data_IF_041338870432
#
_entry.id   IF_041338870432
#
_cell.length_a   1.000
_cell.length_b   1.000
_cell.length_c   1.000
_cell.angle_alpha   90.00
_cell.angle_beta   90.00
_cell.angle_gamma   90.00
#
_symmetry.space_group_name_H-M   'P 1'
#
loop_
_entity.id
_entity.type
_entity.pdbx_description
1 polymer ?
#
# COMPACT_ATOMS: atom_id res chain seq x y z
N UNK A 1 -19.97 -61.62 3.88
CA UNK A 1 -18.24 -61.65 3.81
C UNK A 1 -18.08 -60.72 3.23
N UNK A 2 -16.63 -60.17 4.00
CA UNK A 2 -16.82 -58.87 4.39
C UNK A 2 -16.38 -57.51 2.58
N UNK A 3 -17.00 -56.90 3.66
CA UNK A 3 -16.76 -55.45 2.61
C UNK A 3 -15.86 -54.68 3.23
N UNK A 4 -14.55 -54.55 2.53
CA UNK A 4 -13.07 -53.89 2.91
C UNK A 4 -13.38 -52.55 2.25
N UNK A 5 -13.86 -51.54 3.13
CA UNK A 5 -14.38 -50.00 3.12
C UNK A 5 -12.60 -49.11 2.75
N UNK A 6 -11.61 -49.21 1.92
CA UNK A 6 -10.57 -48.36 2.06
C UNK A 6 -10.69 -46.75 1.85
N UNK A 7 -10.85 -46.64 2.83
CA UNK A 7 -10.87 -44.67 3.00
C UNK A 7 -9.43 -43.73 3.13
N UNK A 8 -8.96 -43.82 1.83
CA UNK A 8 -7.58 -43.27 1.58
C UNK A 8 -7.34 -42.02 1.58
N UNK A 9 -6.99 -41.56 2.70
CA UNK A 9 -7.17 -39.91 2.99
C UNK A 9 -5.23 -39.67 2.47
N UNK A 10 -5.29 -39.02 1.41
CA UNK A 10 -3.68 -38.60 0.60
C UNK A 10 -3.38 -37.97 1.88
N UNK A 11 -2.36 -38.45 2.85
CA UNK A 11 -1.82 -37.52 4.10
C UNK A 11 -0.33 -36.12 3.21
N UNK A 12 0.03 -36.34 1.98
CA UNK A 12 0.81 -35.09 1.43
C UNK A 12 -0.62 -34.25 0.98
N UNK A 13 -1.55 -34.28 0.89
CA UNK A 13 -2.85 -32.87 0.33
C UNK A 13 -2.93 -32.87 1.91
N UNK A 14 -3.52 -33.24 2.64
CA UNK A 14 -3.42 -32.92 4.63
C UNK A 14 -2.45 -31.86 4.83
N UNK A 15 -0.78 -32.53 4.46
CA UNK A 15 0.22 -31.41 4.68
C UNK A 15 0.47 -30.33 3.87
N UNK A 16 0.53 -30.49 2.65
CA UNK A 16 0.12 -29.55 1.99
C UNK A 16 -1.01 -28.40 2.47
N UNK A 17 -2.10 -28.84 2.87
CA UNK A 17 -2.92 -28.31 2.83
C UNK A 17 -2.74 -27.07 4.41
N UNK A 18 -2.38 -27.64 5.29
CA UNK A 18 -1.65 -26.96 6.72
C UNK A 18 -0.53 -26.35 6.39
N UNK A 19 0.98 -26.49 5.61
CA UNK A 19 2.09 -25.24 5.56
C UNK A 19 0.74 -24.22 4.82
N UNK A 20 -0.29 -24.58 3.89
CA UNK A 20 -0.69 -23.37 3.14
C UNK A 20 -1.36 -22.48 3.99
N UNK A 21 -1.83 -23.21 4.80
CA UNK A 21 -2.97 -21.83 5.99
C UNK A 21 -1.48 -22.12 7.27
N UNK A 22 -0.53 -22.77 7.48
CA UNK A 22 0.64 -21.85 7.82
C UNK A 22 1.25 -20.77 7.16
N UNK A 23 1.02 -20.85 6.26
CA UNK A 23 2.00 -19.15 5.62
C UNK A 23 0.91 -18.34 5.43
N UNK A 24 -0.27 -18.81 5.58
CA UNK A 24 -1.68 -17.84 4.95
C UNK A 24 -1.74 -16.96 6.70
N UNK A 25 -1.31 -17.24 7.45
CA UNK A 25 -1.56 -16.91 9.00
C UNK A 25 -0.14 -16.08 8.90
N UNK A 26 0.83 -16.47 8.42
CA UNK A 26 2.44 -15.28 8.40
C UNK A 26 2.30 -14.71 7.81
N UNK A 27 1.95 -14.55 6.49
CA UNK A 27 1.69 -13.29 5.09
C UNK A 27 0.99 -12.38 5.87
N UNK A 28 -0.58 -12.94 6.34
CA UNK A 28 -1.05 -11.60 7.18
C UNK A 28 -0.71 -10.88 8.41
N UNK A 29 -0.64 -11.78 9.12
CA UNK A 29 0.18 -11.24 10.37
C UNK A 29 1.48 -10.32 9.85
N UNK A 30 2.47 -10.39 9.20
CA UNK A 30 3.37 -9.67 8.42
C UNK A 30 2.99 -8.63 7.73
N UNK A 31 1.78 -8.55 6.65
CA UNK A 31 1.22 -7.34 6.34
C UNK A 31 0.66 -6.57 7.32
N UNK A 32 -0.44 -7.18 8.49
CA UNK A 32 -0.47 -6.15 9.15
C UNK A 32 0.51 -5.26 10.16
N UNK A 33 1.48 -6.27 10.25
CA UNK A 33 2.94 -5.83 11.04
C UNK A 33 3.68 -4.62 10.76
N UNK A 34 3.42 -4.64 9.25
CA UNK A 34 4.18 -3.79 8.23
C UNK A 34 2.66 -2.61 8.30
N UNK A 35 1.54 -2.45 7.80
CA UNK A 35 0.44 -1.99 7.51
C UNK A 35 0.69 -1.01 8.85
N UNK A 36 0.63 -1.23 10.33
CA UNK A 36 0.56 -0.71 11.81
C UNK A 36 1.88 0.26 12.11
N UNK A 37 3.27 -0.57 11.25
CA UNK A 37 4.38 0.22 11.55
C UNK A 37 4.23 1.48 10.21
N UNK A 38 3.92 1.87 9.40
CA UNK A 38 3.84 2.36 8.22
C UNK A 38 2.38 3.50 8.68
N UNK A 39 1.61 3.52 9.80
CA UNK A 39 0.17 3.97 10.28
C UNK A 39 0.87 4.65 11.44
N UNK A 40 2.12 4.04 12.39
CA UNK A 40 2.67 4.67 13.29
C UNK A 40 3.66 5.86 12.98
N UNK A 41 4.41 5.49 11.47
CA UNK A 41 5.55 6.50 11.04
C UNK A 41 4.46 7.97 10.79
N UNK A 42 3.49 7.30 10.31
CA UNK A 42 2.63 8.82 9.50
C UNK A 42 2.25 9.60 10.81
N UNK A 43 1.78 8.53 12.05
CA UNK A 43 1.09 9.82 12.87
C UNK A 43 1.98 10.29 13.73
N UNK A 44 3.44 9.58 14.01
CA UNK A 44 4.76 10.34 14.67
C UNK A 44 4.46 11.97 13.87
N UNK A 45 4.72 11.93 12.74
CA UNK A 45 4.90 13.36 11.80
C UNK A 45 4.04 14.55 12.00
N UNK A 46 2.74 14.00 12.92
CA UNK A 46 2.26 15.01 13.43
C UNK A 46 1.59 15.72 12.27
N UNK A 47 1.18 15.23 11.31
CA UNK A 47 1.02 15.95 9.61
C UNK A 47 -0.70 15.94 9.61
N UNK A 48 -1.33 17.47 8.97
CA UNK A 48 -2.88 17.33 8.44
C UNK A 48 -2.61 17.86 7.27
N UNK A 49 -3.85 17.11 6.59
CA UNK A 49 -3.87 17.14 5.38
C UNK A 49 -4.07 18.61 5.13
N UNK A 50 -3.40 19.24 4.23
CA UNK A 50 -3.89 20.75 4.25
C UNK A 50 -4.77 20.89 2.70
N UNK A 51 -5.56 22.09 3.34
CA UNK A 51 -6.81 22.22 1.78
C UNK A 51 -6.07 22.48 0.37
N UNK A 52 -6.74 22.36 -0.79
CA UNK A 52 -6.10 21.86 -2.20
C UNK A 52 -6.38 23.93 -1.97
N UNK A 53 -7.44 24.87 -2.01
CA UNK A 53 -8.49 26.22 -2.15
C UNK A 53 -9.01 26.83 -0.56
N UNK A 54 -9.68 27.48 -0.77
CA UNK A 54 -10.29 27.65 0.23
C UNK A 54 -11.65 27.37 0.15
N UNK A 55 -11.91 27.59 -0.82
CA UNK A 55 -13.35 27.29 -1.93
C UNK A 55 -13.41 25.66 -1.92
N UNK A 56 -12.21 25.06 -2.10
CA UNK A 56 -12.59 23.79 -2.53
C UNK A 56 -11.41 22.46 -1.70
N UNK A 57 -11.28 23.03 -0.23
CA UNK A 57 -10.59 22.08 -0.10
C UNK A 57 -10.11 20.54 0.17
N UNK A 58 -11.17 19.91 -0.37
CA UNK A 58 -10.77 18.68 -0.68
C UNK A 58 -11.31 17.74 0.51
N UNK A 59 -11.93 16.72 0.25
CA UNK A 59 -13.03 16.07 0.99
C UNK A 59 -12.06 15.34 2.50
N UNK A 60 -10.72 15.14 2.33
CA UNK A 60 -10.12 14.68 3.79
C UNK A 60 -9.19 16.22 4.15
N UNK A 61 -9.43 17.16 3.71
CA UNK A 61 -8.76 18.56 4.14
C UNK A 61 -8.91 18.23 6.17
N UNK A 62 -8.15 18.75 6.45
CA UNK A 62 -7.96 19.18 8.37
C UNK A 62 -7.65 17.71 8.94
N UNK A 63 -7.94 16.47 8.58
CA UNK A 63 -7.94 14.92 8.80
C UNK A 63 -6.38 14.65 9.08
N UNK A 64 -6.08 13.99 9.97
CA UNK A 64 -4.74 13.64 10.18
C UNK A 64 -4.45 12.69 8.77
N UNK A 65 -3.45 12.47 8.50
CA UNK A 65 -2.04 12.08 7.48
C UNK A 65 -1.73 10.66 8.73
N UNK A 66 -2.86 9.32 8.23
CA UNK A 66 -2.70 8.42 8.90
C UNK A 66 -2.87 6.96 8.63
N UNK A 67 -2.81 7.41 6.93
CA UNK A 67 -3.71 6.16 6.03
C UNK A 67 -3.30 6.02 4.67
N UNK A 68 -3.62 5.56 3.87
CA UNK A 68 -2.92 5.74 2.50
C UNK A 68 -3.79 6.79 1.74
N UNK A 69 -5.09 7.24 2.23
CA UNK A 69 -6.25 8.27 1.75
C UNK A 69 -5.73 9.52 1.80
N UNK A 70 -5.40 9.34 2.96
CA UNK A 70 -5.05 10.71 3.77
C UNK A 70 -3.61 11.39 3.03
N UNK A 71 -2.58 10.55 3.29
CA UNK A 71 -0.96 10.47 2.68
C UNK A 71 -1.07 11.03 1.37
N UNK A 72 -2.35 10.41 0.30
CA UNK A 72 -2.33 11.10 -0.97
C UNK A 72 -2.77 12.28 -0.98
N UNK A 73 -4.00 12.15 -0.81
CA UNK A 73 -4.56 13.29 -0.22
C UNK A 73 -3.01 14.83 -0.13
N UNK A 74 -2.87 14.65 0.88
CA UNK A 74 -1.69 15.69 1.57
C UNK A 74 -0.68 15.89 0.27
N UNK A 75 0.04 15.05 0.09
CA UNK A 75 0.72 14.76 -1.47
C UNK A 75 0.25 15.91 -2.26
N UNK A 76 -1.22 15.49 -2.55
CA UNK A 76 -1.66 15.89 -3.74
C UNK A 76 -1.79 17.55 -3.53
N UNK A 77 -2.49 17.92 -2.01
CA UNK A 77 -1.99 19.29 -1.50
C UNK A 77 -0.74 20.13 -1.90
N UNK A 78 0.07 19.02 -1.40
CA UNK A 78 1.88 20.00 -1.39
C UNK A 78 1.98 20.05 -2.86
N UNK A 79 1.87 19.54 -3.77
CA UNK A 79 1.70 19.43 -5.61
C UNK A 79 1.17 20.92 -5.66
N UNK A 80 -0.26 20.92 -4.96
CA UNK A 80 -0.96 22.40 -5.92
C UNK A 80 -0.20 24.02 -5.30
N UNK A 81 -0.03 23.53 -3.54
CA UNK A 81 0.82 25.01 -3.51
C UNK A 81 2.22 24.78 -3.92
N UNK A 82 2.80 23.88 -3.89
CA UNK A 82 4.32 23.61 -4.42
C UNK A 82 4.25 24.59 -6.37
N UNK A 83 3.21 23.99 -7.40
CA UNK A 83 2.99 24.62 -8.07
C UNK A 83 2.18 26.26 -7.80
N UNK A 84 1.36 26.61 -7.18
CA UNK A 84 1.00 27.52 -7.42
C UNK A 84 2.12 29.14 -6.94
N UNK A 85 3.26 28.03 -5.69
CA UNK A 85 4.39 29.05 -5.83
C UNK A 85 5.18 29.33 -6.52
N UNK A 86 5.40 28.40 -7.19
CA UNK A 86 5.73 28.56 -8.30
C UNK A 86 5.62 29.14 -9.90
N UNK A 87 4.04 29.57 -9.54
CA UNK A 87 3.73 30.23 -10.29
C UNK A 87 3.12 29.23 -12.05
N UNK A 88 3.26 28.30 -11.70
CA UNK A 88 2.91 27.60 -12.85
C UNK A 88 4.20 26.28 -13.63
N UNK A 89 5.57 27.16 -12.98
CA UNK A 89 6.49 26.42 -13.69
C UNK A 89 6.50 25.20 -13.12
N UNK A 90 7.38 24.22 -13.26
CA UNK A 90 8.38 23.11 -13.44
C UNK A 90 9.76 23.40 -12.26
N UNK A 91 10.14 22.24 -11.96
CA UNK A 91 11.95 22.90 -11.08
C UNK A 91 12.55 22.59 -12.40
N UNK A 92 12.15 22.19 -13.33
CA UNK A 92 13.26 22.56 -14.60
C UNK A 92 13.09 23.75 -15.02
N UNK A 93 11.86 24.39 -15.48
CA UNK A 93 11.24 25.82 -16.39
C UNK A 93 12.12 26.81 -14.85
N UNK A 94 11.79 26.41 -13.64
CA UNK A 94 12.84 27.52 -12.74
C UNK A 94 13.95 27.88 -12.99
N UNK A 95 14.42 26.82 -13.15
CA UNK A 95 15.57 27.17 -13.31
C UNK A 95 16.26 27.19 -14.53
N UNK A 96 15.46 27.04 -16.06
CA UNK A 96 15.73 27.50 -16.77
C UNK A 96 15.49 29.46 -16.96
N UNK A 97 14.33 29.73 -16.19
CA UNK A 97 13.88 30.95 -15.72
C UNK A 97 14.97 31.76 -14.66
N UNK A 98 15.94 31.20 -14.33
CA UNK A 98 16.60 31.65 -13.19
C UNK A 98 17.93 31.40 -13.97
N UNK A 99 18.58 30.94 -14.76
CA UNK A 99 19.49 31.10 -15.68
C UNK A 99 19.07 32.44 -16.82
N UNK A 100 18.13 32.65 -17.46
CA UNK A 100 17.50 33.05 -18.49
C UNK A 100 18.12 34.78 -17.96
N UNK A 101 17.54 35.05 -16.86
CA UNK A 101 17.49 36.08 -15.95
C UNK A 101 18.51 36.88 -15.51
N UNK A 102 19.64 35.95 -15.21
CA UNK A 102 21.12 36.03 -14.46
C UNK A 102 21.73 36.52 -16.27
N UNK A 103 21.57 35.97 -17.56
CA UNK A 103 22.03 35.94 -18.92
C UNK A 103 21.55 37.52 -19.00
N UNK A 104 20.40 38.10 -18.80
CA UNK A 104 19.96 39.51 -19.45
C UNK A 104 20.31 40.36 -18.05
N UNK A 105 20.41 39.46 -17.07
CA UNK A 105 21.43 41.28 -16.08
C UNK A 105 22.47 41.41 -16.59
N UNK A 106 23.58 40.22 -16.77
CA UNK A 106 25.01 40.07 -17.08
C UNK A 106 25.44 40.47 -18.86
N UNK A 107 24.14 40.84 -19.40
CA UNK A 107 24.01 41.65 -20.92
C UNK A 107 23.72 42.68 -20.41
N UNK A 108 23.26 43.50 -19.34
CA UNK A 108 22.84 44.88 -19.21
C UNK A 108 24.33 45.46 -18.13
N UNK A 109 24.92 44.27 -17.87
CA UNK A 109 26.58 44.66 -17.42
C UNK A 109 26.50 44.54 -15.85
N UNK A 110 25.54 43.89 -15.47
CA UNK A 110 25.58 44.02 -14.07
C UNK A 110 26.86 42.54 -13.36
N UNK A 111 27.70 42.90 -12.24
CA UNK A 111 28.53 42.18 -11.98
C UNK A 111 27.74 40.82 -11.22
N UNK A 112 28.62 39.59 -11.20
CA UNK A 112 28.08 38.50 -10.83
C UNK A 112 27.71 38.75 -9.45
N UNK A 113 28.10 39.47 -8.83
CA UNK A 113 27.77 39.81 -7.50
C UNK A 113 26.71 40.55 -6.84
N UNK A 114 26.26 41.43 -7.78
CA UNK A 114 25.06 42.00 -7.94
C UNK A 114 23.93 41.56 -9.00
N UNK A 115 24.00 40.55 -9.70
CA UNK A 115 23.25 39.60 -10.18
C UNK A 115 22.76 38.58 -8.97
N UNK A 116 23.60 37.97 -8.27
CA UNK A 116 23.83 37.21 -7.25
C UNK A 116 22.45 37.82 -5.88
N UNK A 117 22.65 38.97 -5.56
CA UNK A 117 21.97 39.95 -4.95
C UNK A 117 20.46 40.66 -5.50
N UNK A 118 20.56 40.29 -6.66
CA UNK A 118 18.90 40.66 -7.25
C UNK A 118 17.82 39.55 -6.88
N UNK A 119 16.71 40.39 -6.55
CA UNK A 119 15.47 40.11 -5.92
C UNK A 119 14.87 38.91 -7.17
N UNK A 120 14.75 39.28 -8.27
CA UNK A 120 13.90 38.33 -9.19
C UNK A 120 14.96 37.11 -9.18
N UNK A 121 16.40 37.05 -8.88
CA UNK A 121 16.98 35.92 -8.95
C UNK A 121 16.92 35.05 -7.90
N UNK A 122 16.58 35.76 -6.19
CA UNK A 122 16.73 35.36 -5.59
C UNK A 122 15.31 34.37 -4.99
N UNK A 123 14.17 35.28 -5.77
CA UNK A 123 12.89 34.66 -5.23
C UNK A 123 12.78 33.55 -6.67
N UNK A 124 13.24 33.43 -7.45
CA UNK A 124 13.23 32.30 -8.52
C UNK A 124 14.18 31.29 -7.62
N UNK A 125 14.96 31.75 -6.89
CA UNK A 125 15.84 30.24 -6.14
C UNK A 125 15.32 29.92 -4.87
N UNK A 126 14.54 30.91 -4.38
CA UNK A 126 13.33 30.67 -3.12
C UNK A 126 12.25 29.86 -3.63
N UNK A 127 11.61 29.82 -4.75
CA UNK A 127 10.84 29.27 -5.53
C UNK A 127 11.17 27.77 -5.97
N UNK A 128 12.63 27.68 -6.19
CA UNK A 128 13.16 26.18 -6.52
C UNK A 128 13.53 25.56 -5.31
N UNK A 129 13.77 25.83 -3.98
CA UNK A 129 13.95 25.65 -2.86
C UNK A 129 12.64 24.95 -2.28
N UNK A 130 11.35 25.80 -2.60
CA UNK A 130 10.35 25.08 -1.84
C UNK A 130 10.08 23.97 -2.80
N UNK A 131 9.79 24.04 -4.54
CA UNK A 131 9.74 22.97 -4.98
C UNK A 131 10.06 21.60 -5.33
N UNK A 132 11.15 21.99 -4.88
CA UNK A 132 12.30 20.86 -4.31
C UNK A 132 11.96 19.87 -3.25
N UNK A 133 11.81 21.19 -1.89
CA UNK A 133 11.35 20.40 -0.57
C UNK A 133 9.86 19.94 -0.93
N UNK A 134 9.38 20.49 -1.49
CA UNK A 134 7.56 19.82 -1.53
C UNK A 134 7.71 18.59 -2.40
N UNK A 135 8.67 18.16 -3.71
CA UNK A 135 8.79 17.12 -4.60
C UNK A 135 9.31 16.00 -3.65
N UNK A 136 10.20 16.20 -2.21
CA UNK A 136 11.04 15.36 -1.86
C UNK A 136 9.77 15.07 -0.51
N UNK A 137 8.69 15.80 0.18
CA UNK A 137 7.75 15.73 1.10
C UNK A 137 6.74 14.62 0.52
N UNK A 138 5.88 15.41 -0.93
CA UNK A 138 5.40 14.25 -1.94
C UNK A 138 6.09 12.87 -1.94
N UNK A 139 7.33 12.57 -2.78
CA UNK A 139 7.53 11.19 -2.58
C UNK A 139 7.82 10.48 -1.36
N UNK A 140 8.35 10.98 -0.21
CA UNK A 140 8.19 10.11 1.31
C UNK A 140 6.63 9.84 1.52
N UNK A 141 5.79 10.74 1.21
CA UNK A 141 4.02 10.34 1.33
C UNK A 141 3.82 8.95 0.39
N UNK A 142 4.16 9.30 -0.62
CA UNK A 142 3.75 8.41 -1.75
C UNK A 142 4.70 7.38 -1.57
N UNK A 143 5.93 7.35 -0.94
CA UNK A 143 6.33 6.02 -0.46
C UNK A 143 5.80 5.15 0.39
N UNK A 144 4.93 6.19 1.48
CA UNK A 144 4.14 5.23 2.52
C UNK A 144 2.75 4.63 1.87
N UNK A 145 2.20 5.74 1.14
CA UNK A 145 1.23 5.13 0.26
C UNK A 145 1.41 3.91 -0.43
N UNK A 146 2.49 3.52 -1.44
CA UNK A 146 2.87 2.53 -1.70
C UNK A 146 3.32 1.41 -0.93
N UNK A 147 3.85 1.26 0.42
CA UNK A 147 3.72 0.50 1.03
C UNK A 147 2.69 0.26 1.89
N UNK A 148 1.59 0.96 1.87
CA UNK A 148 -0.02 0.36 2.10
C UNK A 148 -0.35 -0.70 1.53
N UNK A 149 0.10 -0.08 -0.27
CA UNK A 149 -0.68 -1.54 -1.07
C UNK A 149 0.16 -2.29 -1.33
N UNK A 150 1.45 -2.66 -0.63
CA UNK A 150 2.28 -3.75 -0.42
C UNK A 150 2.07 -4.59 0.26
N UNK A 151 1.63 -3.88 1.42
CA UNK A 151 1.01 -4.68 2.74
C UNK A 151 -0.22 -5.26 2.68
N UNK A 152 -0.93 -4.27 2.27
CA UNK A 152 -2.49 -4.79 1.56
C UNK A 152 -2.73 -6.80 0.59
N UNK A 153 -1.64 -6.20 -0.48
CA UNK A 153 -1.02 -7.27 -1.18
C UNK A 153 -0.66 -8.66 -0.35
N UNK A 154 0.34 -8.25 0.28
CA UNK A 154 0.80 -9.56 1.51
C UNK A 154 -0.68 -10.45 1.93
N UNK A 155 -1.18 -9.68 2.30
CA UNK A 155 -2.50 -9.93 3.71
C UNK A 155 -3.01 -10.64 2.34
N UNK A 156 -3.86 -10.11 1.29
CA UNK A 156 -4.16 -10.61 0.46
C UNK A 156 -4.18 -11.89 -0.50
N UNK A 157 -2.68 -11.83 -0.62
CA UNK A 157 -2.51 -13.58 -0.47
C UNK A 157 -1.98 -14.52 0.39
N UNK A 158 -1.77 -14.02 1.80
CA UNK A 158 -1.85 -14.80 2.69
C UNK A 158 -3.38 -15.54 2.88
N UNK A 159 -4.67 -14.60 2.84
CA UNK A 159 -5.90 -14.98 2.37
C UNK A 159 -5.96 -15.78 1.35
N UNK A 160 -5.16 -15.72 0.42
CA UNK A 160 -5.76 -16.69 -0.63
C UNK A 160 -4.92 -17.73 -0.79
N UNK A 161 -3.88 -17.78 -0.19
CA UNK A 161 -3.62 -19.32 0.65
C UNK A 161 -4.03 -20.04 1.76
N UNK A 162 -4.57 -19.04 2.19
CA UNK A 162 -5.93 -19.70 3.15
C UNK A 162 -6.59 -20.60 3.01
N UNK A 163 -7.43 -19.75 2.01
CA UNK A 163 -8.53 -20.41 1.29
C UNK A 163 -8.36 -21.67 0.65
N UNK A 164 -7.10 -21.10 -0.45
CA UNK A 164 -6.41 -22.65 -0.79
C UNK A 164 -6.16 -23.80 0.25
N UNK A 165 -5.35 -23.92 0.88
CA UNK A 165 -5.01 -24.16 2.22
C UNK A 165 -6.38 -25.14 3.09
N UNK A 166 -7.02 -24.55 3.02
CA UNK A 166 -8.84 -25.15 3.79
C UNK A 166 -9.46 -26.20 2.61
N UNK A 167 -9.14 -25.80 1.54
CA UNK A 167 -9.69 -26.16 0.30
C UNK A 167 -9.45 -27.65 0.28
N UNK A 168 -8.17 -27.47 0.01
CA UNK A 168 -7.02 -28.85 0.06
C UNK A 168 -7.51 -30.05 1.29
N UNK A 169 -7.78 -29.21 2.17
CA UNK A 169 -8.22 -30.27 3.57
C UNK A 169 -9.54 -30.23 3.81
N UNK A 170 -10.03 -29.78 3.06
CA UNK A 170 -11.83 -29.96 3.31
C UNK A 170 -12.00 -31.41 2.57
N UNK A 171 -11.47 -31.28 1.38
CA UNK A 171 -11.31 -32.58 0.10
C UNK A 171 -11.08 -33.80 0.50
N UNK A 172 -9.72 -33.36 1.40
CA UNK A 172 -9.60 -35.01 1.77
C UNK A 172 -10.68 -35.38 3.07
N UNK A 173 -11.42 -35.06 3.18
CA UNK A 173 -12.33 -35.38 4.60
C UNK A 173 -13.23 -35.99 3.83
N UNK A 174 -12.97 -37.44 3.63
CA UNK A 174 -14.92 -38.01 3.00
C UNK A 174 -15.17 -38.99 4.29
N UNK A 175 -16.30 -39.27 4.73
CA UNK A 175 -17.04 -40.03 5.87
C UNK A 175 -17.64 -40.61 5.07
N UNK A 176 -17.30 -42.36 4.49
CA UNK A 176 -18.14 -42.98 4.35
C UNK A 176 -18.54 -43.24 5.72
N UNK A 177 -20.57 -43.32 5.42
CA UNK A 177 -21.48 -44.24 5.91
C UNK A 177 -21.73 -45.33 5.36
N UNK A 178 -20.89 -46.23 6.51
CA UNK A 178 -21.17 -47.92 6.77
C UNK A 178 -22.77 -47.73 6.78
N UNK A 179 -23.85 -48.58 6.03
CA UNK A 179 -24.52 -48.88 6.74
C UNK A 179 -25.04 -50.35 6.80
N UNK A 180 -24.99 -50.94 8.01
CA UNK A 180 -25.03 -52.37 8.45
C UNK A 180 -26.19 -53.38 8.15
N UNK A 181 -25.91 -53.94 7.02
CA UNK A 181 -26.62 -54.91 6.70
C UNK A 181 -27.22 -55.74 7.39
N UNK A 182 -28.36 -56.14 7.74
CA UNK A 182 -29.34 -56.49 8.37
C UNK A 182 -28.81 -57.81 8.49
N UNK A 183 -28.47 -58.50 9.73
CA UNK A 183 -28.68 -60.07 9.98
C UNK A 183 -29.68 -60.81 9.86
N UNK A 184 -29.60 -61.36 9.14
CA UNK A 184 -30.64 -62.56 8.51
C UNK A 184 -31.01 -63.59 9.57
N UNK A 185 -31.47 -63.74 10.67
CA UNK A 185 -31.78 -64.54 10.98
C UNK A 185 -32.18 -66.25 10.67
N UNK A 186 -31.33 -67.42 11.00
CA UNK A 186 -31.50 -68.57 10.33
C UNK A 186 -32.96 -68.76 11.34
N UNK A 187 -33.92 -69.49 9.82
CA UNK A 187 -34.60 -70.24 9.94
C UNK A 187 -34.51 -71.91 10.67
N UNK A 188 -34.81 -72.05 11.34
CA UNK A 188 -34.72 -73.63 12.07
C UNK A 188 -36.21 -74.14 11.02
N UNK A 189 -35.36 -75.17 10.28
CA UNK A 189 -36.43 -76.13 9.54
C UNK A 189 -36.52 -77.37 10.93
N UNK A 190 -37.56 -77.73 11.23
CA UNK A 190 -37.90 -78.82 11.70
C UNK A 190 -38.18 -79.73 10.91
N UNK A 191 -38.14 -81.10 11.08
CA UNK A 191 -38.30 -82.20 10.65
C UNK A 191 -37.37 -83.01 9.46
#
# INVERSE_FOLDING_TARGET
>A
MSSTTTNSTNPMVKLIGLVLLVAAVVMVAAGATTWAFVTSALKDENITVSAVTEEEPGSLAGKPVAGPFTAYAQANAIAHHALAGAEGRTYAELGEASNALKAELAADGKSEAEIAEDEGVLEIAAQRTTAMNGSFLRASLFTSVVSYGVAALVMGLGLLFGLLGFALRSISTTTVVTTATPTERPVASAV
#
